data_IF_489332423705
#
_entry.id   IF_489332423705
#
_cell.length_a   1.000
_cell.length_b   1.000
_cell.length_c   1.000
_cell.angle_alpha   90.00
_cell.angle_beta   90.00
_cell.angle_gamma   90.00
#
_symmetry.space_group_name_H-M   'P 1'
#
loop_
_entity.id
_entity.type
_entity.pdbx_description
1 polymer ?
#
# COMPACT_ATOMS: atom_id res chain seq x y z
N UNK A 1 -34.38 -2.45 2.91
CA UNK A 1 -33.35 -3.31 3.54
C UNK A 1 -32.33 -3.13 2.63
N UNK A 2 -31.87 -3.45 1.54
CA UNK A 2 -30.49 -3.76 0.75
C UNK A 2 -29.73 -2.45 0.43
N UNK A 3 -29.93 -1.59 0.71
CA UNK A 3 -29.69 -0.33 0.33
C UNK A 3 -29.16 0.00 1.48
N UNK A 4 -29.59 0.09 2.36
CA UNK A 4 -29.17 0.57 3.81
C UNK A 4 -28.18 -0.11 4.17
N UNK A 5 -27.98 -1.75 3.96
CA UNK A 5 -26.97 -2.58 4.11
C UNK A 5 -25.54 -2.23 3.59
N UNK A 6 -25.65 -1.84 2.06
CA UNK A 6 -24.68 -1.36 0.97
C UNK A 6 -24.04 0.19 1.63
N UNK A 7 -25.01 0.76 2.16
CA UNK A 7 -24.44 1.96 2.66
C UNK A 7 -23.45 1.76 3.60
N UNK A 8 -24.20 1.11 4.73
CA UNK A 8 -23.59 0.58 5.95
C UNK A 8 -22.22 -0.15 5.86
N UNK A 9 -21.99 -0.84 4.66
CA UNK A 9 -20.68 -1.49 4.53
C UNK A 9 -19.96 -0.75 3.33
N UNK A 10 -19.96 0.46 3.11
CA UNK A 10 -19.42 1.80 2.48
C UNK A 10 -18.80 2.23 3.37
N UNK A 11 -19.66 2.85 4.27
CA UNK A 11 -19.32 3.78 5.10
C UNK A 11 -17.87 3.60 5.65
N UNK A 12 -17.31 2.36 6.39
CA UNK A 12 -16.15 2.54 7.02
C UNK A 12 -14.86 2.84 6.43
N UNK A 13 -14.96 2.30 4.98
CA UNK A 13 -14.07 2.41 4.03
C UNK A 13 -13.89 3.68 3.72
N UNK A 14 -14.80 4.93 3.47
CA UNK A 14 -14.96 5.75 3.36
C UNK A 14 -14.95 6.76 4.34
N UNK A 15 -14.41 6.84 5.48
CA UNK A 15 -14.15 7.24 6.59
C UNK A 15 -12.75 7.47 6.39
N UNK A 16 -12.27 5.83 6.46
CA UNK A 16 -10.67 5.90 6.57
C UNK A 16 -10.00 6.80 5.12
N UNK A 17 -10.27 6.60 4.01
CA UNK A 17 -9.98 7.38 2.87
C UNK A 17 -10.09 8.76 3.11
N UNK A 18 -11.14 9.39 3.59
CA UNK A 18 -11.25 10.36 4.14
C UNK A 18 -10.12 11.35 5.52
N UNK A 19 -9.83 10.19 6.11
CA UNK A 19 -8.73 10.16 7.03
C UNK A 19 -7.58 10.58 6.36
N UNK A 20 -7.02 9.26 6.08
CA UNK A 20 -5.51 9.56 5.28
C UNK A 20 -5.26 10.39 3.95
N UNK A 21 -6.62 10.94 3.64
CA UNK A 21 -6.34 12.05 2.77
C UNK A 21 -6.16 13.21 3.19
N UNK A 22 -6.82 13.32 4.05
CA UNK A 22 -6.33 14.35 5.73
C UNK A 22 -5.10 14.50 5.76
N UNK A 23 -4.47 13.29 6.18
CA UNK A 23 -2.70 13.15 6.88
C UNK A 23 -1.90 12.99 5.65
N UNK A 24 -2.36 13.37 4.55
CA UNK A 24 -1.18 13.54 3.13
C UNK A 24 -0.84 15.03 3.07
N UNK A 25 -0.07 15.69 4.24
CA UNK A 25 -0.30 16.96 4.34
C UNK A 25 0.53 18.19 3.32
N UNK A 26 1.70 17.40 2.63
CA UNK A 26 2.44 17.78 1.81
C UNK A 26 2.20 18.25 0.54
N UNK A 27 1.54 17.23 0.11
CA UNK A 27 1.14 17.57 -1.90
C UNK A 27 -0.07 16.38 -1.83
N UNK A 28 -1.17 16.89 -2.54
CA UNK A 28 -2.35 15.85 -2.70
C UNK A 28 -1.58 14.72 -4.14
N UNK A 29 -2.25 13.75 -4.15
CA UNK A 29 -2.17 13.04 -5.03
C UNK A 29 -3.12 13.15 -6.08
N UNK A 30 -3.13 13.17 -7.24
CA UNK A 30 -4.06 13.15 -8.22
C UNK A 30 -5.33 12.18 -7.79
N UNK A 31 -6.66 13.22 -7.95
CA UNK A 31 -7.99 12.13 -7.61
C UNK A 31 -8.22 10.89 -8.85
N UNK A 32 -7.33 11.02 -10.03
CA UNK A 32 -7.99 10.19 -10.96
C UNK A 32 -6.52 8.76 -10.60
N UNK A 33 -5.45 9.06 -9.90
CA UNK A 33 -4.55 7.89 -9.67
C UNK A 33 -5.52 7.43 -8.20
N UNK A 34 -5.52 8.17 -7.54
CA UNK A 34 -6.56 7.61 -6.46
C UNK A 34 -7.67 6.56 -6.30
N UNK A 35 -8.79 7.29 -7.46
CA UNK A 35 -9.77 6.55 -7.94
C UNK A 35 -9.31 5.32 -8.74
N UNK A 36 -8.36 5.29 -9.15
CA UNK A 36 -7.69 4.15 -10.18
C UNK A 36 -7.10 2.84 -9.35
N UNK A 37 -6.44 3.58 -8.38
CA UNK A 37 -6.27 2.64 -7.26
C UNK A 37 -7.51 1.60 -6.64
N UNK A 38 -7.95 2.61 -6.04
CA UNK A 38 -9.44 2.33 -5.67
C UNK A 38 -10.29 0.99 -6.57
N UNK A 39 -10.20 1.36 -7.38
CA UNK A 39 -11.11 0.51 -8.77
C UNK A 39 -10.31 -1.13 -9.25
N UNK A 40 -8.75 -0.16 -9.22
CA UNK A 40 -7.96 -1.70 -9.32
C UNK A 40 -7.78 -2.84 -7.90
N UNK A 41 -7.91 -2.33 -6.72
CA UNK A 41 -8.49 -2.86 -5.49
C UNK A 41 -9.84 -3.82 -5.82
N UNK A 42 -10.56 -2.77 -5.76
CA UNK A 42 -12.07 -3.84 -5.93
C UNK A 42 -11.99 -4.75 -6.99
N UNK A 43 -11.43 -4.79 -7.72
CA UNK A 43 -11.10 -5.59 -9.21
C UNK A 43 -10.20 -6.90 -8.97
N UNK A 44 -9.06 -6.48 -8.05
CA UNK A 44 -8.36 -7.47 -7.03
C UNK A 44 -9.15 -8.51 -6.67
N UNK A 45 -10.36 -8.73 -5.88
CA UNK A 45 -11.12 -9.42 -5.43
C UNK A 45 -11.24 -10.55 -6.18
N UNK A 46 -11.35 -10.87 -7.61
CA UNK A 46 -11.43 -11.56 -8.83
C UNK A 46 -10.68 -12.50 -8.52
N UNK A 47 -8.80 -12.18 -8.93
CA UNK A 47 -8.32 -13.36 -8.67
C UNK A 47 -8.01 -13.65 -7.41
N UNK A 48 -8.00 -12.98 -6.47
CA UNK A 48 -7.92 -13.25 -4.94
C UNK A 48 -9.05 -14.57 -4.85
N UNK A 49 -10.31 -14.50 -4.40
CA UNK A 49 -11.27 -15.79 -4.69
C UNK A 49 -10.39 -17.03 -5.75
N UNK A 50 -10.37 -16.97 -6.79
CA UNK A 50 -10.02 -17.38 -7.66
C UNK A 50 -8.75 -18.64 -6.83
N UNK A 51 -7.47 -17.96 -6.60
CA UNK A 51 -6.60 -18.30 -5.91
C UNK A 51 -6.64 -19.12 -4.16
N UNK A 52 -7.13 -18.02 -3.88
CA UNK A 52 -8.11 -19.22 -2.17
C UNK A 52 -8.47 -19.61 -2.46
N UNK A 53 -9.57 -19.90 -4.12
CA UNK A 53 -10.31 -21.35 -4.10
C UNK A 53 -9.37 -22.72 -4.23
N UNK A 54 -8.32 -22.22 -4.91
CA UNK A 54 -7.46 -23.64 -5.63
C UNK A 54 -6.85 -23.68 -4.60
N UNK A 55 -6.28 -22.65 -3.22
CA UNK A 55 -5.93 -23.06 -2.26
C UNK A 55 -6.04 -23.78 -1.30
N UNK A 56 -7.49 -23.36 -0.92
CA UNK A 56 -8.51 -24.42 -0.51
C UNK A 56 -8.36 -25.58 -0.55
N UNK A 57 -9.06 -25.82 -2.12
CA UNK A 57 -8.85 -27.15 -2.73
C UNK A 57 -7.72 -28.05 -2.40
N UNK A 58 -6.32 -27.17 -2.56
CA UNK A 58 -5.26 -28.15 -2.70
C UNK A 58 -4.93 -28.45 -0.88
N UNK A 59 -5.41 -27.53 0.14
CA UNK A 59 -5.40 -28.24 1.49
C UNK A 59 -6.24 -28.82 1.72
N UNK A 60 -7.38 -28.76 1.07
CA UNK A 60 -8.49 -30.36 1.58
C UNK A 60 -8.08 -31.62 1.44
N UNK A 61 -6.86 -31.77 0.46
CA UNK A 61 -6.48 -32.95 0.30
C UNK A 61 -5.61 -33.29 1.47
N UNK A 62 -4.90 -32.10 2.26
CA UNK A 62 -4.03 -32.32 3.62
C UNK A 62 -5.64 -32.60 4.33
N UNK A 63 -6.58 -32.97 4.32
CA UNK A 63 -7.87 -33.61 5.08
C UNK A 63 -6.89 -34.56 5.87
N UNK A 64 -7.29 -34.25 7.53
CA UNK A 64 -7.02 -35.43 8.24
C UNK A 64 -5.34 -34.77 9.24
N UNK A 65 -5.28 -33.63 8.92
CA UNK A 65 -3.74 -33.29 9.65
C UNK A 65 -4.76 -32.21 10.44
N UNK A 66 -3.88 -31.78 12.20
CA UNK A 66 -4.39 -30.84 12.84
C UNK A 66 -4.77 -29.73 12.51
N UNK A 67 -6.57 -29.36 13.20
CA UNK A 67 -6.93 -28.34 12.67
C UNK A 67 -6.49 -27.10 12.96
N UNK A 68 -5.58 -26.61 13.83
CA UNK A 68 -4.86 -25.40 14.52
C UNK A 68 -3.64 -25.43 12.70
N UNK A 69 -3.18 -26.20 12.70
CA UNK A 69 -2.01 -26.58 11.81
C UNK A 69 -2.94 -26.02 10.18
N UNK A 70 -4.21 -26.53 9.96
CA UNK A 70 -4.94 -26.70 8.62
C UNK A 70 -5.45 -24.69 8.86
N UNK A 71 -5.90 -24.13 9.69
CA UNK A 71 -6.08 -23.03 10.06
C UNK A 71 -5.59 -22.21 9.81
N UNK A 72 -4.07 -22.36 10.39
CA UNK A 72 -2.24 -21.75 10.36
C UNK A 72 -2.43 -22.01 8.68
N UNK A 73 -2.15 -22.67 8.22
CA UNK A 73 -2.37 -22.80 6.47
C UNK A 73 -2.77 -22.17 5.75
N UNK A 74 -3.97 -22.45 5.92
CA UNK A 74 -5.71 -21.55 5.28
C UNK A 74 -5.09 -19.86 5.53
N UNK A 75 -5.06 -19.36 6.73
CA UNK A 75 -4.95 -18.11 6.99
C UNK A 75 -3.83 -17.53 6.44
N UNK A 76 -2.28 -17.69 6.48
CA UNK A 76 -1.31 -17.35 6.05
C UNK A 76 -1.02 -17.35 4.62
N UNK A 77 -1.63 -18.70 3.99
CA UNK A 77 -0.84 -19.03 2.80
C UNK A 77 -2.06 -18.71 1.64
N UNK A 78 -3.28 -19.54 2.18
CA UNK A 78 -4.25 -19.22 1.17
C UNK A 78 -4.90 -18.03 1.11
N UNK A 79 -4.94 -17.88 2.39
CA UNK A 79 -5.84 -16.19 2.55
C UNK A 79 -5.09 -14.97 2.52
N UNK A 80 -4.00 -14.64 3.29
CA UNK A 80 -2.92 -13.41 3.68
C UNK A 80 -2.77 -13.14 2.22
N UNK A 81 -1.85 -14.18 2.02
CA UNK A 81 -0.51 -14.46 1.26
C UNK A 81 -1.31 -13.89 -0.08
N UNK A 82 -2.43 -14.30 -0.29
CA UNK A 82 -3.21 -14.39 -1.72
C UNK A 82 -3.71 -12.72 -1.80
N UNK A 83 -3.99 -12.30 -0.83
CA UNK A 83 -5.01 -10.83 -0.96
C UNK A 83 -3.96 -9.58 -0.68
N UNK A 84 -2.64 -9.72 0.24
CA UNK A 84 -2.09 -8.73 0.60
C UNK A 84 -0.82 -9.08 -1.15
N UNK A 85 -0.45 -9.98 -1.55
CA UNK A 85 -0.22 -10.62 -2.66
C UNK A 85 -0.48 -9.73 -3.88
N UNK A 86 -1.86 -9.86 -4.18
CA UNK A 86 -2.90 -9.48 -5.02
C UNK A 86 -2.84 -7.63 -4.91
N UNK A 87 -3.08 -7.27 -3.47
CA UNK A 87 -2.89 -5.55 -3.30
C UNK A 87 -1.50 -5.27 -3.17
N UNK A 88 -0.09 -5.61 -2.89
CA UNK A 88 1.22 -5.38 -3.34
C UNK A 88 1.60 -5.45 -5.02
N UNK A 89 1.03 -6.53 -5.42
CA UNK A 89 1.30 -5.90 -6.98
C UNK A 89 0.04 -5.02 -7.82
N UNK A 90 -0.96 -4.89 -7.33
CA UNK A 90 -1.52 -3.72 -7.90
C UNK A 90 -0.89 -2.61 -7.53
N UNK A 91 -0.25 -2.18 -6.49
CA UNK A 91 0.27 -0.93 -6.23
C UNK A 91 1.91 -0.84 -6.65
N UNK A 92 2.25 -2.03 -6.79
CA UNK A 92 3.97 -1.68 -7.27
C UNK A 92 3.45 -1.32 -8.42
N UNK A 93 2.77 -2.55 -9.70
CA UNK A 93 2.55 -2.35 -11.00
C UNK A 93 1.98 -0.45 -11.66
N UNK A 94 1.17 0.09 -10.75
CA UNK A 94 0.43 1.34 -10.97
C UNK A 94 1.33 2.63 -10.08
N UNK A 95 2.18 1.93 -9.42
CA UNK A 95 2.89 3.70 -8.46
C UNK A 95 4.52 3.32 -8.37
N UNK A 96 5.11 2.47 -8.93
CA UNK A 96 6.67 2.18 -8.77
C UNK A 96 6.98 3.15 -9.38
N UNK A 97 6.75 3.43 -11.21
CA UNK A 97 7.16 3.97 -11.71
C UNK A 97 6.13 5.46 -11.97
N UNK A 98 5.36 5.92 -11.50
CA UNK A 98 5.07 6.95 -11.58
C UNK A 98 5.78 8.36 -11.02
N UNK A 99 5.50 9.32 -11.83
CA UNK A 99 6.30 10.33 -11.17
C UNK A 99 5.61 11.19 -10.06
N UNK A 100 3.66 10.95 -9.75
CA UNK A 100 3.40 11.65 -8.46
C UNK A 100 3.90 10.43 -7.01
N UNK A 101 4.85 9.50 -6.89
CA UNK A 101 5.34 8.67 -6.19
C UNK A 101 6.94 9.61 -5.36
N UNK A 102 6.29 11.30 -5.12
CA UNK A 102 7.58 11.75 -4.83
C UNK A 102 7.78 11.75 -3.14
N UNK A 103 7.12 11.37 -2.74
CA UNK A 103 7.24 11.74 -0.79
C UNK A 103 6.76 10.31 -0.50
N UNK A 104 7.68 10.15 0.61
CA UNK A 104 7.82 8.37 1.33
C UNK A 104 6.03 8.03 1.19
N UNK A 105 5.34 9.00 2.33
CA UNK A 105 3.79 8.86 2.42
C UNK A 105 2.98 8.05 1.45
N UNK A 106 3.35 9.30 -0.41
CA UNK A 106 2.87 8.76 -1.10
C UNK A 106 2.23 7.32 -0.79
N UNK A 107 3.27 6.21 -0.37
CA UNK A 107 3.66 4.92 -0.39
C UNK A 107 1.97 3.87 0.61
N UNK A 108 2.05 4.79 1.55
CA UNK A 108 0.60 4.89 2.64
C UNK A 108 -0.53 4.90 1.91
N UNK A 109 -0.77 6.08 1.43
CA UNK A 109 -1.77 6.55 0.76
C UNK A 109 -2.38 5.69 -0.83
N UNK A 110 -1.51 5.28 -1.19
CA UNK A 110 -1.51 4.14 -2.61
C UNK A 110 -1.92 2.59 -1.52
N UNK A 111 -1.22 2.29 -1.17
CA UNK A 111 -1.74 1.20 -0.64
C UNK A 111 -2.59 0.97 0.49
N UNK A 112 -3.14 2.14 1.37
CA UNK A 112 -4.47 1.84 1.71
C UNK A 112 -5.92 2.49 0.79
N UNK A 113 -5.44 3.41 -0.09
CA UNK A 113 -6.61 3.31 -1.71
C UNK A 113 -6.66 1.84 -2.02
N UNK A 114 -6.20 1.04 -1.98
CA UNK A 114 -6.09 -0.14 -3.11
C UNK A 114 -6.83 -1.02 -2.00
N UNK A 115 -6.29 -1.17 -1.08
CA UNK A 115 -6.63 -2.43 0.43
C UNK A 115 -8.30 -1.30 0.50
N UNK A 116 -8.65 0.01 0.91
CA UNK A 116 -9.92 0.32 0.82
C UNK A 116 -10.69 -0.48 -0.17
N UNK A 117 -10.33 -0.05 -1.53
CA UNK A 117 -11.26 -0.65 -2.82
C UNK A 117 -11.08 -2.02 -2.20
N UNK A 118 -10.36 -2.58 -2.29
CA UNK A 118 -10.53 -4.42 -2.06
C UNK A 118 -11.41 -4.43 -0.78
N UNK A 119 -11.27 -4.17 0.13
CA UNK A 119 -12.19 -4.17 1.38
C UNK A 119 -13.49 -3.91 1.48
N UNK A 120 -13.80 -3.21 0.61
CA UNK A 120 -15.31 -2.48 0.44
C UNK A 120 -15.87 -3.48 -0.51
N UNK A 121 -15.28 -3.92 -1.59
CA UNK A 121 -16.21 -4.99 -2.49
C UNK A 121 -16.37 -6.27 -1.44
N UNK A 122 -15.28 -7.07 -1.43
CA UNK A 122 -15.11 -7.98 -0.34
C UNK A 122 -16.09 -7.52 1.06
N UNK A 123 -16.61 -6.55 1.46
CA UNK A 123 -17.44 -6.02 2.51
C UNK A 123 -18.94 -5.91 2.19
N UNK A 124 -19.31 -5.61 1.15
CA UNK A 124 -20.55 -5.48 0.32
C UNK A 124 -20.82 -7.08 0.22
N UNK A 125 -20.02 -7.89 -0.04
CA UNK A 125 -20.20 -9.49 -0.60
C UNK A 125 -20.81 -9.83 0.74
N UNK A 126 -19.74 -9.88 1.54
CA UNK A 126 -20.18 -10.69 2.98
C UNK A 126 -21.17 -9.92 3.47
N UNK A 127 -21.59 -8.69 3.80
CA UNK A 127 -22.69 -7.80 4.37
C UNK A 127 -24.37 -8.64 3.59
N UNK A 128 -24.23 -8.39 2.13
CA UNK A 128 -25.50 -8.99 1.52
C UNK A 128 -25.64 -10.70 2.04
N UNK A 129 -24.67 -11.63 2.22
CA UNK A 129 -24.96 -12.62 2.82
C UNK A 129 -25.17 -13.00 4.45
N UNK A 130 -24.71 -12.12 5.08
CA UNK A 130 -24.64 -11.61 6.80
C UNK A 130 -25.39 -10.71 7.29
N UNK A 131 -26.50 -9.81 7.00
CA UNK A 131 -26.90 -8.67 7.40
C UNK A 131 -26.11 -7.98 7.83
N UNK A 132 -27.20 -7.16 8.72
CA UNK A 132 -26.39 -6.37 9.73
C UNK A 132 -25.50 -6.35 10.77
N UNK A 133 -25.82 -7.81 11.50
CA UNK A 133 -24.68 -8.03 12.47
C UNK A 133 -23.28 -8.01 11.81
N UNK A 134 -23.23 -9.08 10.65
CA UNK A 134 -21.59 -8.99 9.81
C UNK A 134 -21.70 -7.77 9.24
N UNK A 135 -22.47 -6.68 8.94
CA UNK A 135 -21.96 -5.28 8.64
C UNK A 135 -21.33 -4.51 9.76
N UNK A 136 -21.95 -4.83 11.09
CA UNK A 136 -21.19 -4.17 12.16
C UNK A 136 -19.89 -4.51 12.80
N UNK A 137 -20.23 -5.95 12.94
CA UNK A 137 -18.85 -6.78 12.75
C UNK A 137 -17.26 -6.37 12.14
N UNK A 138 -17.79 -6.35 10.43
CA UNK A 138 -17.19 -6.36 9.50
C UNK A 138 -16.12 -4.40 9.49
N UNK A 139 -17.39 -3.93 10.02
CA UNK A 139 -16.98 -2.28 9.66
C UNK A 139 -16.56 -1.86 10.86
N UNK A 140 -16.34 -2.22 12.09
CA UNK A 140 -15.30 -1.90 12.79
C UNK A 140 -14.26 -2.73 12.71
N UNK A 141 -14.00 -4.27 12.44
CA UNK A 141 -12.67 -5.19 12.63
C UNK A 141 -12.28 -5.57 11.32
N UNK A 142 -13.08 -5.79 10.38
CA UNK A 142 -12.32 -6.05 9.28
C UNK A 142 -11.51 -5.14 8.31
N UNK A 143 -12.41 -3.72 8.10
CA UNK A 143 -12.29 -2.95 6.75
C UNK A 143 -11.27 -1.96 7.65
N UNK A 144 -10.88 -1.66 9.23
CA UNK A 144 -10.07 -1.20 9.48
C UNK A 144 -9.00 -2.00 9.99
N UNK A 145 -8.94 -3.48 9.93
CA UNK A 145 -7.68 -4.56 9.59
C UNK A 145 -7.09 -4.28 8.25
N UNK A 146 -7.78 -4.20 7.04
CA UNK A 146 -7.36 -3.76 6.03
C UNK A 146 -6.60 -2.67 5.67
N UNK A 147 -7.05 -1.96 6.33
CA UNK A 147 -6.12 -0.25 6.24
C UNK A 147 -4.97 -0.43 6.93
N UNK A 148 -5.09 -1.03 7.88
CA UNK A 148 -4.00 -1.12 8.94
C UNK A 148 -2.74 -1.86 8.22
N UNK A 149 -3.29 -2.87 7.26
CA UNK A 149 -2.24 -3.76 6.50
C UNK A 149 -1.78 -2.85 5.64
N UNK A 150 -2.59 -2.48 5.38
CA UNK A 150 -2.08 -1.24 4.12
C UNK A 150 -0.97 -0.45 4.42
N UNK A 151 -1.35 0.11 5.58
CA UNK A 151 -0.53 1.32 6.36
C UNK A 151 0.98 0.95 6.32
N UNK A 152 1.09 -0.55 6.81
CA UNK A 152 2.69 -1.37 6.97
C UNK A 152 2.77 -1.57 5.42
N UNK A 153 1.89 -2.28 5.16
CA UNK A 153 2.55 -2.34 2.83
C UNK A 153 3.23 -1.11 2.58
N UNK A 154 2.63 0.30 2.75
CA UNK A 154 3.02 1.74 2.62
C UNK A 154 4.11 1.87 2.57
N UNK A 155 3.74 2.04 4.33
CA UNK A 155 5.50 2.67 5.00
C UNK A 155 6.66 1.71 4.51
N UNK A 156 6.68 0.68 4.01
CA UNK A 156 8.02 -0.16 3.67
C UNK A 156 8.05 0.42 2.07
N UNK A 157 6.91 0.01 1.51
CA UNK A 157 6.87 0.10 0.20
C UNK A 157 7.75 1.84 0.01
N UNK A 158 7.02 3.12 0.79
CA UNK A 158 7.67 4.42 0.21
C UNK A 158 9.07 4.33 1.18
N UNK A 159 9.72 3.60 2.07
CA UNK A 159 10.70 3.42 2.20
C UNK A 159 11.42 2.37 1.47
N UNK A 160 10.99 2.14 0.55
CA UNK A 160 11.61 0.85 -0.83
C UNK A 160 12.10 2.18 -1.79
N UNK A 161 10.90 2.85 -2.09
CA UNK A 161 11.29 4.08 -2.93
C UNK A 161 11.98 4.75 -2.97
N UNK A 162 12.43 5.49 -1.20
CA UNK A 162 13.70 6.25 -1.12
C UNK A 162 14.40 5.28 -1.14
N UNK A 163 15.47 4.41 -0.91
CA UNK A 163 16.50 3.56 -1.01
C UNK A 163 16.53 3.71 -2.33
N UNK A 164 16.23 3.98 -2.96
CA UNK A 164 15.93 3.36 -4.74
C UNK A 164 16.55 4.84 -4.97
N UNK A 165 15.99 6.05 -4.71
CA UNK A 165 16.43 6.93 -5.01
C UNK A 165 18.01 7.44 -4.44
N UNK A 166 18.09 7.01 -3.45
CA UNK A 166 19.58 7.30 -3.22
C UNK A 166 20.64 5.89 -3.58
N UNK A 167 20.36 5.09 -4.50
CA UNK A 167 21.49 3.74 -5.33
C UNK A 167 21.41 3.16 -4.37
N UNK A 168 20.37 2.70 -2.85
CA UNK A 168 20.96 1.69 -2.03
C UNK A 168 19.70 0.24 -2.07
N UNK A 169 20.82 -0.31 -2.99
CA UNK A 169 19.74 -1.36 -3.40
C UNK A 169 19.14 -2.67 -2.59
N UNK A 170 20.40 -2.79 -1.19
CA UNK A 170 19.84 -3.86 -0.47
C UNK A 170 18.79 -3.54 0.40
N UNK A 171 19.12 -1.82 1.03
CA UNK A 171 17.75 -0.94 1.54
C UNK A 171 16.90 -1.37 1.08
N UNK A 172 16.22 -1.26 -0.47
CA UNK A 172 15.31 -1.16 -1.36
C UNK A 172 14.91 -2.49 -1.14
N UNK A 173 15.73 -4.03 -1.60
CA UNK A 173 15.12 -4.78 -1.66
C UNK A 173 14.66 -5.31 -0.41
N UNK A 174 15.19 -5.23 0.94
CA UNK A 174 14.53 -5.49 2.04
C UNK A 174 13.37 -4.95 1.75
N UNK A 175 13.19 -4.10 2.12
CA UNK A 175 11.62 -2.60 2.04
C UNK A 175 10.30 -3.12 1.81
N UNK A 176 11.08 -3.43 0.15
CA UNK A 176 10.08 -4.08 -0.81
C UNK A 176 9.32 -5.62 -0.31
N UNK A 177 10.39 -6.57 0.32
CA UNK A 177 10.21 -7.90 0.87
C UNK A 177 9.10 -7.41 1.91
N UNK A 178 9.84 -6.70 2.83
CA UNK A 178 8.70 -6.34 4.22
C UNK A 178 7.15 -5.31 4.08
N UNK A 179 7.49 -5.09 2.80
CA UNK A 179 6.11 -4.18 2.49
C UNK A 179 5.16 -5.43 1.62
N UNK A 180 5.46 -6.38 2.05
CA UNK A 180 4.46 -7.71 1.22
C UNK A 180 4.48 -8.34 2.43
N UNK A 181 5.42 -8.88 3.79
CA UNK A 181 6.07 -9.95 4.24
C UNK A 181 5.07 -9.83 5.51
N UNK A 182 5.17 -8.22 5.74
CA UNK A 182 4.27 -8.01 7.31
C UNK A 182 2.84 -7.60 7.38
N UNK A 183 2.34 -6.91 6.37
CA UNK A 183 0.64 -6.88 6.21
C UNK A 183 0.50 -8.48 6.18
N UNK A 184 0.87 -9.13 5.62
CA UNK A 184 0.67 -10.88 5.45
C UNK A 184 0.55 -11.68 6.56
N UNK A 185 1.57 -10.78 7.60
CA UNK A 185 2.13 -11.71 8.89
C UNK A 185 1.02 -11.46 9.74
N UNK A 186 0.66 -9.54 9.46
CA UNK A 186 -0.77 -9.14 10.18
C UNK A 186 -2.13 -9.71 9.95
N UNK A 187 -2.28 -9.88 8.77
CA UNK A 187 -3.84 -10.45 8.21
C UNK A 187 -3.66 -11.68 8.49
N UNK A 188 -2.53 -12.40 8.35
CA UNK A 188 -2.83 -14.03 8.71
C UNK A 188 -2.79 -14.49 10.17
N UNK A 189 -2.49 -13.46 11.18
CA UNK A 189 -2.73 -13.85 12.57
C UNK A 189 -4.15 -13.65 12.73
N UNK A 190 -4.91 -12.11 12.20
CA UNK A 190 -6.20 -11.39 12.26
C UNK A 190 -6.74 -12.92 11.90
N UNK A 191 -6.83 -13.51 10.84
CA UNK A 191 -7.28 -14.56 10.43
C UNK A 191 -7.23 -15.62 11.26
N UNK A 192 -6.40 -16.11 11.53
CA UNK A 192 -5.70 -17.57 12.37
C UNK A 192 -6.81 -17.24 13.87
N UNK A 193 -6.85 -16.50 14.64
CA UNK A 193 -7.51 -15.79 15.40
C UNK A 193 -9.19 -16.78 15.60
N UNK A 194 -9.28 -15.79 14.76
CA UNK A 194 -10.82 -16.39 13.96
C UNK A 194 -11.05 -17.57 14.08
N UNK A 195 -10.31 -18.35 13.07
CA UNK A 195 -10.42 -19.46 12.80
C UNK A 195 -10.12 -20.03 13.28
N UNK A 196 -9.73 -20.26 14.96
CA UNK A 196 -9.51 -20.86 15.62
C UNK A 196 -10.84 -20.67 16.92
N UNK A 197 -11.42 -19.70 16.50
CA UNK A 197 -12.71 -19.95 17.04
C UNK A 197 -12.94 -19.86 18.89
N UNK A 198 -11.57 -19.95 19.73
CA UNK A 198 -12.15 -20.78 21.00
C UNK A 198 -11.68 -19.17 22.05
N UNK A 199 -12.68 -19.03 23.05
CA UNK A 199 -12.72 -17.83 23.60
C UNK A 199 -11.11 -17.08 24.05
N UNK A 200 -10.37 -18.15 24.34
CA UNK A 200 -8.67 -17.76 24.56
C UNK A 200 -8.23 -16.96 22.70
N UNK A 201 -8.39 -17.31 22.08
CA UNK A 201 -7.89 -17.12 20.81
C UNK A 201 -8.95 -15.91 20.34
N UNK A 202 -10.11 -15.61 20.73
CA UNK A 202 -10.91 -14.03 20.93
C UNK A 202 -10.42 -13.25 21.54
N UNK A 203 -10.55 -13.68 22.81
CA UNK A 203 -9.34 -12.36 23.98
C UNK A 203 -8.12 -12.33 23.34
N UNK A 204 -7.48 -13.08 22.78
CA UNK A 204 -6.12 -12.71 21.95
C UNK A 204 -6.20 -11.85 21.02
N UNK A 205 -7.12 -12.08 19.71
CA UNK A 205 -7.73 -11.06 18.83
C UNK A 205 -7.80 -10.31 19.32
N UNK A 206 -9.07 -9.63 20.17
CA UNK A 206 -9.24 -8.10 20.57
C UNK A 206 -8.34 -7.52 20.96
N UNK A 207 -7.07 -8.20 22.00
CA UNK A 207 -5.92 -7.37 22.14
C UNK A 207 -4.89 -7.51 21.32
N UNK A 208 -5.04 -8.20 20.03
CA UNK A 208 -4.18 -7.73 19.20
C UNK A 208 -4.52 -6.87 18.21
N UNK A 209 -5.72 -6.62 17.75
CA UNK A 209 -6.56 -5.38 17.48
C UNK A 209 -6.55 -4.61 17.96
N UNK A 210 -6.56 -4.22 18.86
CA UNK A 210 -6.44 -2.64 19.59
C UNK A 210 -5.22 -2.53 19.69
N UNK A 211 -4.22 -3.67 19.92
CA UNK A 211 -2.42 -2.84 19.98
C UNK A 211 -1.95 -2.18 18.30
N UNK A 212 -2.85 -3.11 17.47
CA UNK A 212 -2.68 -2.58 16.05
C UNK A 212 -3.11 -0.93 15.41
N UNK A 213 -4.57 -1.16 15.72
CA UNK A 213 -5.31 0.06 15.81
C UNK A 213 -4.10 0.94 16.56
N UNK A 214 -3.78 1.21 17.43
CA UNK A 214 -2.69 2.07 18.33
C UNK A 214 -1.61 2.35 17.34
N UNK A 215 -0.98 1.40 17.21
CA UNK A 215 0.23 1.26 16.46
C UNK A 215 0.45 2.26 15.18
N UNK A 216 -0.59 1.60 14.60
CA UNK A 216 -1.11 1.95 12.83
C UNK A 216 -1.32 3.53 13.17
N UNK A 217 -2.19 4.09 14.52
CA UNK A 217 -2.17 5.59 14.58
C UNK A 217 -1.04 6.47 15.00
N UNK A 218 -0.43 5.67 15.71
CA UNK A 218 0.95 6.72 15.60
C UNK A 218 2.15 6.23 14.45
N UNK A 219 1.55 5.50 13.52
CA UNK A 219 2.53 5.17 12.57
C UNK A 219 1.85 6.17 11.37
N UNK A 220 1.03 6.19 11.46
CA UNK A 220 0.43 7.29 10.31
C UNK A 220 0.99 8.80 10.77
N UNK A 221 1.04 9.21 12.02
CA UNK A 221 0.68 10.75 12.68
C UNK A 221 2.06 10.80 12.69
N UNK A 222 3.25 9.80 12.95
CA UNK A 222 4.99 9.90 12.45
C UNK A 222 5.06 10.11 11.14
N UNK A 223 4.50 9.70 10.16
CA UNK A 223 4.98 8.94 8.54
C UNK A 223 4.64 10.31 7.95
N UNK A 224 3.25 10.78 8.43
CA UNK A 224 2.61 12.30 7.96
C UNK A 224 3.76 13.42 8.28
N UNK A 225 3.94 13.38 9.38
CA UNK A 225 4.74 15.12 10.42
C UNK A 225 5.79 14.91 9.57
N UNK A 226 6.63 13.57 9.23
CA UNK A 226 8.05 13.24 8.86
C UNK A 226 7.94 13.07 7.39
N UNK A 227 7.01 13.40 7.05
CA UNK A 227 6.80 12.83 5.33
C UNK A 227 8.40 13.38 4.72
N UNK A 228 8.88 12.94 3.80
CA UNK A 228 9.83 13.56 2.94
C UNK A 228 9.75 13.25 1.69
N UNK A 229 10.35 13.82 0.72
CA UNK A 229 10.25 14.11 -0.46
C UNK A 229 11.31 13.29 -1.04
N UNK A 230 11.44 12.46 -1.63
CA UNK A 230 11.82 11.04 -2.09
C UNK A 230 13.74 11.62 -2.81
N UNK A 231 13.47 12.79 -3.49
CA UNK A 231 13.85 13.08 -4.56
C UNK A 231 15.21 14.41 -4.40
N UNK A 232 14.58 14.66 -3.21
CA UNK A 232 14.90 15.94 -2.56
C UNK A 232 16.51 16.08 -1.50
N UNK A 233 16.72 15.05 -1.16
CA UNK A 233 17.97 14.73 -0.26
C UNK A 233 18.99 14.00 -0.74
N UNK A 234 18.97 14.07 -2.13
CA UNK A 234 20.12 14.14 -3.12
C UNK A 234 20.41 14.92 -4.23
N UNK A 235 21.16 15.68 -3.90
CA UNK A 235 20.91 16.96 -5.03
C UNK A 235 22.10 16.59 -5.95
N UNK A 236 22.66 14.88 -5.88
CA UNK A 236 23.64 14.48 -6.80
C UNK A 236 22.91 13.53 -7.81
N UNK A 237 21.65 13.53 -7.71
CA UNK A 237 20.86 13.13 -8.26
C UNK A 237 20.70 13.66 -9.74
N UNK A 238 20.48 15.14 -9.46
CA UNK A 238 19.88 15.92 -10.35
C UNK A 238 21.00 16.60 -11.72
N UNK A 239 22.22 16.62 -10.46
CA UNK A 239 23.84 16.77 -11.48
C UNK A 239 24.46 15.87 -11.71
N UNK A 240 25.04 15.57 -12.55
CA UNK A 240 26.26 15.15 -13.16
C UNK A 240 27.07 16.18 -13.67
N UNK A 241 28.32 16.66 -12.43
CA UNK A 241 29.10 17.88 -13.36
C UNK A 241 30.14 16.81 -13.84
N UNK A 242 30.42 17.50 -15.11
CA UNK A 242 31.31 16.85 -15.53
C UNK A 242 32.74 17.38 -15.46
N UNK A 243 33.52 17.95 -15.06
CA UNK A 243 34.43 19.01 -15.18
C UNK A 243 35.05 18.74 -16.76
N UNK A 244 34.68 20.07 -16.84
CA UNK A 244 35.20 20.19 -18.50
C UNK A 244 36.88 20.35 -18.59
N UNK A 245 37.46 19.77 -19.65
CA UNK A 245 39.00 20.16 -19.58
C UNK A 245 39.27 21.26 -20.08
N UNK A 246 39.11 21.89 -19.43
CA UNK A 246 40.36 23.43 -18.76
C UNK A 246 39.82 24.04 -17.51
N UNK A 247 40.97 24.47 -16.78
CA UNK A 247 40.95 24.67 -15.20
C UNK A 247 41.36 26.49 -15.36
N UNK A 248 40.00 26.94 -16.26
CA UNK A 248 40.30 28.57 -16.27
C UNK A 248 39.01 29.29 -17.19
N UNK A 249 38.12 28.48 -16.88
CA UNK A 249 36.58 29.24 -17.03
C UNK A 249 35.52 28.67 -15.74
N UNK A 250 35.16 29.47 -14.71
CA UNK A 250 34.41 29.30 -13.72
C UNK A 250 33.32 28.91 -14.50
N UNK A 251 32.76 27.61 -15.33
CA UNK A 251 31.20 27.60 -15.81
C UNK A 251 31.22 25.84 -15.71
N UNK A 252 30.51 25.92 -14.08
CA UNK A 252 29.96 24.47 -14.24
C UNK A 252 28.43 24.64 -15.30
N UNK A 253 29.26 23.41 -16.57
CA UNK A 253 27.78 22.61 -17.11
C UNK A 253 27.09 22.39 -16.37
N UNK A 254 26.15 22.47 -15.38
CA UNK A 254 24.94 22.00 -14.99
C UNK A 254 24.14 21.26 -16.03
N UNK A 255 24.41 20.03 -16.05
CA UNK A 255 23.56 19.77 -17.08
C UNK A 255 21.97 18.74 -16.26
N UNK A 256 20.49 19.15 -16.30
CA UNK A 256 19.51 18.90 -15.79
C UNK A 256 18.94 17.58 -16.54
N UNK A 257 18.78 16.64 -15.87
CA UNK A 257 17.90 15.75 -16.61
C UNK A 257 16.39 15.22 -16.27
N UNK A 258 15.54 14.86 -17.09
CA UNK A 258 14.37 14.77 -16.74
C UNK A 258 13.86 13.54 -15.96
N UNK A 259 12.99 13.89 -15.15
CA UNK A 259 12.81 12.72 -13.41
C UNK A 259 12.11 12.04 -14.03
N UNK A 260 11.26 11.84 -15.36
CA UNK A 260 10.36 11.08 -16.08
C UNK A 260 10.94 9.62 -16.72
N UNK A 261 11.92 10.48 -17.28
CA UNK A 261 12.50 9.37 -18.69
C UNK A 261 13.89 9.30 -18.65
N UNK A 262 14.83 10.33 -17.73
CA UNK A 262 16.13 10.39 -17.83
C UNK A 262 16.45 11.61 -19.01
N UNK A 263 15.89 11.77 -19.77
CA UNK A 263 16.13 12.22 -21.59
C UNK A 263 16.76 13.47 -20.68
N UNK A 264 18.37 13.92 -21.20
CA UNK A 264 19.05 15.06 -20.55
C UNK A 264 18.04 16.67 -21.14
N UNK A 265 17.64 17.41 -20.66
CA UNK A 265 17.08 18.65 -20.84
C UNK A 265 17.86 19.39 -21.03
N UNK A 266 17.23 20.46 -22.00
CA UNK A 266 17.55 21.86 -21.98
C UNK A 266 17.86 22.89 -20.92
N UNK A 267 18.74 24.04 -20.65
CA UNK A 267 18.68 24.32 -19.79
C UNK A 267 17.67 25.45 -19.75
N UNK A 268 16.91 25.77 -20.35
CA UNK A 268 15.52 26.53 -20.22
C UNK A 268 14.41 25.68 -20.74
N UNK A 269 14.22 24.56 -20.25
CA UNK A 269 13.04 23.41 -20.71
C UNK A 269 12.02 23.94 -19.55
N UNK A 270 10.92 24.16 -20.30
CA UNK A 270 9.80 24.31 -19.37
C UNK A 270 8.78 22.49 -18.87
N UNK A 271 8.96 22.09 -20.09
CA UNK A 271 8.75 20.67 -20.57
C UNK A 271 9.99 19.93 -20.93
N UNK A 272 9.79 18.57 -20.22
CA UNK A 272 10.96 17.19 -21.13
C UNK A 272 10.16 17.56 -22.34
N UNK A 273 11.40 17.36 -23.34
CA UNK A 273 11.19 17.75 -25.22
C UNK A 273 10.91 15.93 -25.50
N UNK A 274 11.26 15.07 -24.32
CA UNK A 274 11.12 13.81 -25.09
C UNK A 274 9.74 12.80 -24.64
N UNK A 275 9.43 13.67 -23.20
CA UNK A 275 8.19 12.84 -22.33
C UNK A 275 6.85 13.72 -22.19
N UNK A 276 6.91 14.93 -22.42
CA UNK A 276 6.06 16.46 -22.40
C UNK A 276 6.25 16.23 -20.72
N UNK A 277 7.20 15.79 -19.77
CA UNK A 277 7.00 16.02 -18.47
C UNK A 277 7.42 17.20 -18.03
N UNK A 278 6.81 18.03 -17.19
CA UNK A 278 6.86 19.61 -16.89
C UNK A 278 8.42 19.45 -15.88
N UNK A 279 8.73 20.70 -16.25
CA UNK A 279 10.61 20.92 -15.45
C UNK A 279 10.07 21.91 -14.50
N UNK A 280 9.74 21.96 -12.81
CA UNK A 280 9.73 22.78 -12.15
C UNK A 280 11.13 23.76 -11.74
N UNK A 281 11.09 24.50 -12.15
CA UNK A 281 12.66 25.28 -11.27
C UNK A 281 12.25 26.16 -10.50
N UNK A 282 13.00 25.75 -9.29
CA UNK A 282 13.64 26.46 -7.91
C UNK A 282 13.62 27.90 -8.47
#
# INVERSE_FOLDING_TARGET
MTILLVLLALLPALFMIVYIYYKDSYEKEPVGLLASLFAMGMAGIIPAVILEGIGSAFLGLLAGTNMTFYNAVFAFICVALVEEGVKYVIVYTTTWKNYHFNYKFDGIVYAVLTSLGFATLENVLYVLQGGLSVAIARGLLSVPSHAIDAVYMGYYYGNAKYYDSVGNARGRKSNLIKALIVPMALHGFYDFFLFEGTMIYLAIFLVFVIVLDIWAVIRINRSSKQNMHIYKENPQMYTTVYPGQNAFANHYNVYMYCMNCGTRLNANAFFCQNCGYPVHRM
#
